data_IF_738131227906
#
_entry.id   IF_738131227906
#
_cell.length_a   1.000
_cell.length_b   1.000
_cell.length_c   1.000
_cell.angle_alpha   90.00
_cell.angle_beta   90.00
_cell.angle_gamma   90.00
#
_symmetry.space_group_name_H-M   'P 1'
#
loop_
_entity.id
_entity.type
_entity.pdbx_description
1 polymer ?
#
# COMPACT_ATOMS: atom_id res chain seq x y z
N UNK A 1 -11.16 1.38 21.21
CA UNK A 1 -10.36 0.86 20.36
C UNK A 1 -9.96 -0.53 19.26
N UNK A 2 -10.61 -1.59 20.12
CA UNK A 2 -10.48 -2.77 19.58
C UNK A 2 -12.48 -3.73 19.09
N UNK A 3 -12.91 -3.12 19.33
CA UNK A 3 -14.25 -3.73 19.07
C UNK A 3 -14.37 -4.17 17.40
N UNK A 4 -14.32 -3.19 16.98
CA UNK A 4 -14.34 -3.83 15.30
C UNK A 4 -14.04 -4.70 14.62
N UNK A 5 -12.13 -4.74 15.44
CA UNK A 5 -11.41 -5.95 14.64
C UNK A 5 -11.73 -7.46 14.86
N UNK A 6 -12.06 -7.76 13.71
CA UNK A 6 -12.65 -9.09 13.06
C UNK A 6 -11.24 -9.73 12.80
N UNK A 7 -11.37 -11.36 13.28
CA UNK A 7 -10.14 -12.61 13.02
C UNK A 7 -10.31 -13.60 12.62
N UNK A 8 -10.14 -13.62 11.84
CA UNK A 8 -9.49 -14.95 11.17
C UNK A 8 -8.10 -16.07 11.71
N UNK A 9 -8.35 -17.15 12.05
CA UNK A 9 -7.04 -17.57 12.56
C UNK A 9 -6.40 -18.45 11.66
N UNK A 10 -5.78 -18.25 10.77
CA UNK A 10 -4.79 -19.12 9.60
C UNK A 10 -3.90 -19.91 10.66
N UNK A 11 -3.95 -21.19 10.72
CA UNK A 11 -3.05 -22.17 11.59
C UNK A 11 -2.26 -23.02 10.19
N UNK A 12 -1.08 -23.03 10.43
CA UNK A 12 0.20 -23.56 9.62
C UNK A 12 0.73 -23.17 8.44
N UNK A 13 0.00 -21.95 8.37
CA UNK A 13 0.65 -20.96 7.15
C UNK A 13 2.33 -21.34 6.91
N UNK A 14 2.47 -21.91 5.70
CA UNK A 14 3.96 -22.17 5.32
C UNK A 14 3.90 -20.76 4.48
N UNK A 15 5.27 -20.36 4.63
CA UNK A 15 5.86 -18.77 3.77
C UNK A 15 6.27 -19.84 2.34
N UNK A 16 6.27 -18.88 1.70
CA UNK A 16 7.66 -18.84 0.59
C UNK A 16 8.69 -19.57 1.01
N UNK A 17 9.64 -18.97 2.46
CA UNK A 17 10.89 -19.81 2.43
C UNK A 17 10.73 -20.84 3.41
N UNK A 18 9.57 -21.16 3.86
CA UNK A 18 8.68 -23.26 3.71
C UNK A 18 9.41 -22.80 5.74
N UNK A 19 8.80 -21.36 6.28
CA UNK A 19 8.87 -21.67 7.88
C UNK A 19 7.40 -20.69 7.91
N UNK A 20 6.47 -22.04 9.00
CA UNK A 20 5.21 -22.15 9.75
C UNK A 20 5.31 -21.15 10.64
N UNK A 21 3.69 -20.68 10.09
CA UNK A 21 3.59 -19.74 11.19
C UNK A 21 1.80 -20.24 11.19
N UNK A 22 0.92 -19.57 12.82
CA UNK A 22 -0.11 -18.77 12.83
C UNK A 22 -0.38 -18.05 12.95
N UNK A 23 -1.35 -17.23 12.40
CA UNK A 23 -1.54 -16.29 11.57
C UNK A 23 -2.95 -15.84 12.39
N UNK A 24 -3.11 -14.48 12.89
CA UNK A 24 -4.40 -13.68 13.27
C UNK A 24 -4.60 -12.90 12.52
N UNK A 25 -5.18 -13.53 11.19
CA UNK A 25 -5.45 -12.34 10.26
C UNK A 25 -6.79 -11.37 10.28
N UNK A 26 -6.18 -10.37 11.12
CA UNK A 26 -7.73 -9.55 11.04
C UNK A 26 -8.08 -8.51 10.10
N UNK A 27 -9.25 -7.68 10.32
CA UNK A 27 -9.65 -6.87 9.03
C UNK A 27 -10.54 -6.45 9.65
N UNK A 28 -11.28 -5.56 8.96
CA UNK A 28 -12.61 -4.96 9.12
C UNK A 28 -13.36 -4.48 7.99
N UNK A 29 -14.75 -4.22 8.08
CA UNK A 29 -15.99 -4.36 7.36
C UNK A 29 -16.56 -3.25 7.42
N UNK A 30 -16.59 -2.01 6.58
CA UNK A 30 -17.59 -0.58 6.39
C UNK A 30 -18.79 -0.70 5.10
N UNK A 31 -19.43 0.03 5.15
CA UNK A 31 -20.90 0.44 4.05
C UNK A 31 -21.81 -0.91 4.81
N UNK A 32 -22.06 -1.18 3.40
CA UNK A 32 -23.14 -2.15 3.79
C UNK A 32 -22.53 -3.42 3.59
N UNK A 33 -23.72 -4.46 4.53
CA UNK A 33 -22.92 -5.47 5.07
C UNK A 33 -22.37 -6.21 4.08
N UNK A 34 -21.65 -7.33 4.51
CA UNK A 34 -21.27 -8.88 3.50
C UNK A 34 -22.37 -9.51 3.05
N UNK A 35 -22.04 -9.68 1.43
CA UNK A 35 -22.75 -10.63 0.92
C UNK A 35 -24.37 -9.83 1.00
N UNK A 36 -24.82 -8.21 0.62
CA UNK A 36 -25.91 -7.79 0.19
C UNK A 36 -25.15 -6.59 -0.77
N UNK A 37 -23.71 -6.40 -0.94
CA UNK A 37 -23.65 -5.66 -1.43
C UNK A 37 -21.84 -5.75 -2.55
N UNK A 38 -21.76 -5.63 -3.49
CA UNK A 38 -20.43 -5.81 -4.22
C UNK A 38 -19.04 -5.26 -3.44
N UNK A 39 -18.27 -6.37 -3.64
CA UNK A 39 -16.95 -6.16 -2.17
C UNK A 39 -15.96 -5.60 -2.99
N UNK A 40 -15.45 -4.17 -2.31
CA UNK A 40 -14.49 -3.67 -2.64
C UNK A 40 -12.93 -3.63 -1.81
N UNK A 41 -12.08 -4.49 -1.72
CA UNK A 41 -11.17 -4.81 -1.29
C UNK A 41 -9.85 -3.38 -0.90
N UNK A 42 -9.59 -3.21 0.09
CA UNK A 42 -8.94 -2.04 0.17
C UNK A 42 -7.85 -2.39 0.83
N UNK A 43 -6.36 -2.59 0.18
CA UNK A 43 -5.24 -3.01 0.64
C UNK A 43 -4.17 -1.79 1.05
N UNK A 44 -4.36 -1.38 2.19
CA UNK A 44 -3.36 -0.27 2.58
C UNK A 44 -1.71 -0.29 2.67
N UNK A 45 -1.45 1.02 2.64
CA UNK A 45 0.01 1.02 2.31
C UNK A 45 1.01 0.52 3.38
N UNK A 46 2.48 0.96 3.77
CA UNK A 46 3.35 0.85 4.25
C UNK A 46 3.18 1.45 6.15
N UNK A 47 2.23 2.19 6.21
CA UNK A 47 2.18 2.82 7.78
C UNK A 47 0.21 2.50 7.68
N UNK A 48 0.18 2.29 6.98
CA UNK A 48 -1.62 2.05 7.07
C UNK A 48 -1.89 1.07 7.85
N UNK A 49 -3.04 0.76 8.01
CA UNK A 49 -4.24 -0.60 8.55
C UNK A 49 -5.36 -0.61 8.17
N UNK A 50 -6.00 -1.41 8.57
CA UNK A 50 -8.07 -2.29 7.88
C UNK A 50 -8.44 -1.41 8.37
N UNK A 51 -8.37 0.35 9.14
CA UNK A 51 -9.26 1.28 9.37
C UNK A 51 -8.87 2.32 8.20
N UNK A 52 -9.92 2.11 7.12
CA UNK A 52 -9.90 2.56 5.47
C UNK A 52 -10.89 3.75 6.34
N UNK A 53 -11.65 3.61 6.26
CA UNK A 53 -12.66 4.84 6.59
C UNK A 53 -13.34 5.29 8.05
N UNK A 54 -14.24 5.84 8.14
CA UNK A 54 -14.91 6.53 9.21
C UNK A 54 -13.92 7.54 10.07
N UNK A 55 -13.83 7.26 11.39
CA UNK A 55 -13.10 8.66 12.32
C UNK A 55 -12.06 8.18 12.47
N UNK A 56 -11.69 6.55 12.49
CA UNK A 56 -10.35 6.65 12.08
C UNK A 56 -9.64 6.60 11.05
N UNK A 57 -10.11 6.60 9.73
CA UNK A 57 -9.91 6.41 8.18
C UNK A 57 -8.62 6.58 7.70
N UNK A 58 -8.00 6.11 7.08
CA UNK A 58 -6.58 6.92 6.68
C UNK A 58 -7.48 7.20 5.33
N UNK A 59 -8.09 6.79 4.52
CA UNK A 59 -8.53 6.81 3.12
C UNK A 59 -10.10 7.15 3.20
N UNK A 60 -10.55 7.75 4.20
CA UNK A 60 -11.79 8.61 4.27
C UNK A 60 -12.65 9.75 3.58
N UNK A 61 -11.61 10.12 2.68
CA UNK A 61 -11.84 11.13 1.84
C UNK A 61 -12.25 10.78 0.33
N UNK A 62 -11.84 9.38 0.10
CA UNK A 62 -11.72 8.63 -0.53
C UNK A 62 -13.30 7.81 -0.93
N UNK A 63 -13.04 7.03 -0.08
CA UNK A 63 -13.99 6.15 0.58
C UNK A 63 -15.13 6.55 2.04
N UNK A 64 -16.28 6.41 1.69
CA UNK A 64 -17.21 6.82 2.37
C UNK A 64 -18.46 7.12 1.60
N UNK A 65 -19.23 7.60 2.69
CA UNK A 65 -20.82 7.72 2.14
C UNK A 65 -20.73 9.28 1.22
N UNK A 66 -21.24 9.23 -0.22
CA UNK A 66 -21.23 9.82 -0.78
C UNK A 66 -20.37 10.07 -1.40
N UNK A 67 -18.61 9.95 -0.93
CA UNK A 67 -17.49 9.81 -1.74
C UNK A 67 -17.57 8.75 -2.86
N UNK A 68 -15.81 8.93 -3.90
CA UNK A 68 -15.86 8.00 -5.04
C UNK A 68 -16.36 6.17 -4.96
N UNK A 69 -15.80 6.16 -3.97
CA UNK A 69 -16.18 4.71 -3.46
C UNK A 69 -16.71 4.51 -2.30
N UNK A 70 -18.50 4.96 -2.84
CA UNK A 70 -19.45 5.07 -1.58
C UNK A 70 -19.97 3.80 -0.22
N UNK A 71 -19.93 4.05 0.55
CA UNK A 71 -20.70 3.13 1.21
C UNK A 71 -21.97 2.94 1.47
N UNK A 72 -22.44 3.30 0.75
CA UNK A 72 -23.67 3.16 0.78
C UNK A 72 -24.17 2.37 -0.38
N UNK A 73 -23.02 2.14 -1.26
CA UNK A 73 -22.99 1.21 -2.55
C UNK A 73 -22.31 0.02 -2.52
N UNK A 74 -21.32 -0.11 -1.94
CA UNK A 74 -20.43 -1.01 -1.76
C UNK A 74 -19.89 -1.42 -0.10
N UNK A 75 -19.59 -2.65 -0.05
CA UNK A 75 -18.78 -3.07 0.92
C UNK A 75 -17.39 -3.31 1.00
N UNK A 76 -17.50 -2.40 1.97
CA UNK A 76 -15.39 -2.19 1.83
C UNK A 76 -15.11 -3.67 2.71
N UNK A 77 -14.50 -4.06 2.51
CA UNK A 77 -13.38 -5.35 3.12
C UNK A 77 -11.77 -4.62 3.51
N UNK A 78 -10.59 -4.13 4.60
CA UNK A 78 -9.73 -4.31 4.29
C UNK A 78 -9.42 -5.23 5.44
N UNK A 79 -8.01 -5.91 5.20
CA UNK A 79 -7.51 -7.12 6.00
C UNK A 79 -6.17 -6.09 6.63
N UNK A 80 -6.01 -6.32 7.47
CA UNK A 80 -4.93 -5.44 8.24
C UNK A 80 -3.28 -6.06 8.08
N UNK A 81 -2.16 -5.85 7.30
CA UNK A 81 -1.17 -7.07 7.48
C UNK A 81 -0.73 -7.85 8.11
N UNK A 82 -0.36 -8.36 8.48
CA UNK A 82 0.20 -9.42 9.12
C UNK A 82 1.40 -8.95 9.54
N UNK A 83 1.53 -8.55 11.18
CA UNK A 83 3.17 -7.98 11.62
C UNK A 83 3.31 -6.43 11.55
N UNK A 84 2.66 -5.96 10.93
CA UNK A 84 2.12 -4.57 11.12
C UNK A 84 2.43 -3.98 12.50
N UNK A 85 1.66 -4.84 13.47
CA UNK A 85 1.74 -3.89 14.90
C UNK A 85 0.69 -3.51 15.07
N UNK A 86 -0.77 -2.96 14.08
CA UNK A 86 -1.88 -2.50 14.45
C UNK A 86 -2.66 -3.27 15.69
N UNK A 87 -3.07 -4.54 15.27
CA UNK A 87 -3.56 -5.66 15.88
C UNK A 87 -2.81 -6.19 17.17
N UNK A 88 -1.83 -5.76 17.61
CA UNK A 88 -0.73 -6.20 18.15
C UNK A 88 0.06 -7.37 17.93
N UNK A 89 -0.19 -8.28 16.68
CA UNK A 89 0.60 -9.12 16.09
C UNK A 89 1.70 -8.95 15.69
N UNK A 90 2.92 -9.13 15.93
CA UNK A 90 4.25 -8.88 15.13
C UNK A 90 5.01 -10.13 14.83
N UNK A 91 5.46 -10.38 13.64
CA UNK A 91 6.32 -11.36 13.10
C UNK A 91 7.88 -11.20 13.33
N UNK A 92 8.68 -11.64 14.31
CA UNK A 92 9.67 -11.95 14.57
C UNK A 92 11.24 -11.99 13.93
N UNK A 93 10.96 -12.10 12.85
CA UNK A 93 11.87 -12.85 11.32
C UNK A 93 11.09 -12.14 10.51
N UNK A 94 10.80 -10.74 9.98
CA UNK A 94 10.49 -10.48 9.01
C UNK A 94 11.21 -11.05 7.35
N UNK A 95 12.42 -11.21 7.37
CA UNK A 95 12.49 -12.16 5.94
C UNK A 95 12.12 -13.80 5.76
N UNK A 96 11.42 -14.48 7.15
CA UNK A 96 10.94 -15.10 6.43
C UNK A 96 9.61 -15.24 5.52
N UNK A 97 9.32 -13.87 5.40
CA UNK A 97 7.75 -13.17 4.64
C UNK A 97 8.51 -12.66 3.31
N UNK A 98 7.63 -12.57 2.33
CA UNK A 98 7.72 -12.11 1.30
C UNK A 98 6.43 -11.02 0.86
N UNK A 99 5.97 -9.88 -0.17
CA UNK A 99 4.95 -9.77 -0.23
C UNK A 99 4.02 -10.87 -1.31
N UNK A 100 4.01 -11.66 -1.98
CA UNK A 100 3.57 -13.23 -2.57
C UNK A 100 2.60 -13.64 -0.92
N UNK A 101 3.66 -13.88 0.09
CA UNK A 101 2.89 -14.34 1.02
C UNK A 101 1.66 -13.68 2.26
N UNK A 102 1.91 -12.44 1.72
CA UNK A 102 0.46 -11.70 2.71
C UNK A 102 -0.82 -12.05 1.07
N UNK A 103 0.14 -11.78 0.20
CA UNK A 103 -1.11 -11.85 -0.87
C UNK A 103 -2.08 -13.36 -1.11
N UNK A 104 -0.76 -14.52 -0.50
CA UNK A 104 -1.43 -16.22 -0.23
C UNK A 104 -2.53 -15.56 1.34
N UNK A 105 -2.01 -15.02 2.10
CA UNK A 105 -3.19 -15.03 3.57
C UNK A 105 -4.30 -14.54 3.13
N UNK A 106 -4.13 -13.45 2.43
CA UNK A 106 -5.64 -12.40 2.10
C UNK A 106 -6.34 -13.08 1.18
N UNK A 107 -6.06 -14.15 -0.02
CA UNK A 107 -6.77 -15.10 -0.09
C UNK A 107 -7.32 -16.05 0.46
N UNK A 108 -6.65 -16.61 1.13
CA UNK A 108 -7.53 -17.70 2.08
C UNK A 108 -7.96 -16.66 3.43
N UNK A 109 -7.83 -15.35 3.72
CA UNK A 109 -9.04 -14.70 4.17
C UNK A 109 -10.40 -14.61 3.64
N UNK A 110 -10.38 -14.29 2.18
CA UNK A 110 -11.50 -14.15 1.33
C UNK A 110 -12.45 -15.32 1.22
N UNK A 111 -11.77 -16.60 1.07
CA UNK A 111 -12.01 -17.84 0.82
C UNK A 111 -12.50 -18.17 2.70
N UNK A 112 -12.07 -17.90 3.16
CA UNK A 112 -12.87 -17.95 4.63
C UNK A 112 -13.98 -17.28 4.91
N UNK A 113 -14.24 -15.96 3.77
CA UNK A 113 -15.18 -15.24 3.99
C UNK A 113 -16.22 -15.68 2.80
N UNK A 114 -16.32 -16.69 2.09
CA UNK A 114 -16.90 -17.02 1.30
C UNK A 114 -17.01 -15.83 0.09
N UNK A 115 -15.94 -15.41 -0.28
CA UNK A 115 -15.80 -14.13 -1.05
C UNK A 115 -14.99 -14.95 -2.20
N UNK A 116 -15.81 -14.81 -3.35
CA UNK A 116 -15.04 -15.51 -4.67
C UNK A 116 -14.84 -14.43 -5.49
N UNK A 117 -15.54 -13.34 -5.54
CA UNK A 117 -15.49 -12.14 -6.84
C UNK A 117 -15.32 -11.00 -5.95
N UNK A 118 -14.28 -10.42 -6.23
CA UNK A 118 -14.19 -8.82 -6.17
C UNK A 118 -14.85 -7.48 -6.80
N UNK A 119 -15.68 -6.89 -6.59
CA UNK A 119 -15.89 -5.35 -7.42
C UNK A 119 -15.00 -5.06 -7.91
N UNK A 120 -14.23 -4.60 -6.96
CA UNK A 120 -12.64 -4.06 -7.26
C UNK A 120 -11.95 -4.53 -5.81
N UNK A 121 -10.03 -4.60 -6.45
CA UNK A 121 -9.23 -4.29 -5.80
C UNK A 121 -8.40 -2.68 -5.59
N UNK A 122 -8.48 -2.07 -4.97
CA UNK A 122 -7.59 -0.77 -4.87
C UNK A 122 -6.94 -0.72 -3.54
N UNK A 123 -5.58 -0.38 -3.73
CA UNK A 123 -4.24 0.38 -2.76
C UNK A 123 -3.28 0.92 -3.14
N UNK A 124 -2.56 1.87 -2.24
CA UNK A 124 -1.71 2.85 -3.01
C UNK A 124 -0.50 2.08 -2.27
N UNK A 125 0.40 2.12 -3.01
CA UNK A 125 2.10 1.73 -2.72
C UNK A 125 2.19 0.21 -2.27
N UNK A 126 2.97 -0.14 -0.99
CA UNK A 126 2.60 -1.92 -0.79
C UNK A 126 0.90 -2.38 -1.03
N UNK A 127 0.34 -1.21 -0.60
CA UNK A 127 -1.01 -2.18 -0.61
C UNK A 127 -1.48 -2.64 -2.45
N UNK A 128 -1.21 -1.86 -2.98
CA UNK A 128 -1.36 -2.18 -4.62
C UNK A 128 -0.42 -3.12 -5.24
N UNK A 129 0.89 -3.08 -4.86
CA UNK A 129 1.94 -4.22 -4.84
C UNK A 129 1.39 -5.57 -4.25
N UNK A 130 0.66 -5.64 -3.12
CA UNK A 130 -0.20 -6.59 -2.65
C UNK A 130 -1.32 -7.04 -3.60
N UNK A 131 -1.95 -6.09 -4.21
CA UNK A 131 -3.26 -6.36 -5.08
C UNK A 131 -2.81 -6.91 -6.34
N UNK A 132 -1.14 -6.56 -6.87
CA UNK A 132 -0.84 -7.10 -7.68
C UNK A 132 0.04 -8.93 -7.62
N UNK A 133 -0.34 -9.17 -6.55
CA UNK A 133 0.32 -10.70 -6.03
C UNK A 133 -0.94 -11.49 -6.07
N UNK A 134 -1.69 -10.72 -5.52
CA UNK A 134 -2.94 -11.27 -5.32
C UNK A 134 -3.58 -11.70 -6.81
N UNK A 135 -3.76 -10.79 -7.73
CA UNK A 135 -4.11 -11.40 -9.22
C UNK A 135 -2.95 -12.04 -9.97
N UNK A 136 -1.44 -11.93 -9.62
CA UNK A 136 -1.00 -12.25 -10.37
C UNK A 136 -1.01 -14.38 -9.78
N UNK A 137 -1.72 -14.46 -8.38
CA UNK A 137 -1.99 -15.83 -7.97
C UNK A 137 -3.67 -15.97 -8.57
N UNK A 138 -4.43 -15.32 -8.32
CA UNK A 138 -5.73 -15.19 -8.59
C UNK A 138 -6.49 -14.81 -9.50
N UNK A 139 -6.04 -14.84 -11.07
CA UNK A 139 -6.38 -13.92 -12.20
C UNK A 139 -8.02 -13.28 -12.44
N UNK A 140 -8.85 -13.70 -12.29
CA UNK A 140 -9.38 -13.87 -11.91
C UNK A 140 -10.71 -13.51 -10.84
N UNK A 141 -10.14 -12.79 -9.89
CA UNK A 141 -10.38 -12.21 -8.82
C UNK A 141 -11.40 -11.48 -8.63
N UNK A 142 -11.14 -9.95 -9.53
CA UNK A 142 -12.04 -8.70 -9.60
C UNK A 142 -11.74 -8.42 -10.94
N UNK A 143 -13.44 -7.79 -10.75
CA UNK A 143 -13.88 -7.31 -11.88
C UNK A 143 -12.34 -6.03 -12.35
N UNK A 144 -11.98 -4.88 -11.54
CA UNK A 144 -11.40 -3.97 -11.62
C UNK A 144 -10.58 -3.94 -10.77
N UNK A 145 -9.39 -3.44 -11.36
CA UNK A 145 -7.57 -3.10 -9.92
C UNK A 145 -6.95 -2.10 -10.06
N UNK A 146 -7.02 -1.52 -9.29
CA UNK A 146 -6.97 0.13 -8.79
C UNK A 146 -5.25 -0.29 -8.49
N UNK A 147 -4.15 -0.14 -8.96
CA UNK A 147 -3.16 0.41 -8.17
C UNK A 147 -2.36 1.68 -8.46
N UNK A 148 -2.02 2.48 -7.00
CA UNK A 148 -1.97 3.73 -6.70
C UNK A 148 -0.61 3.84 -6.54
N UNK A 149 0.28 5.01 -7.39
CA UNK A 149 1.93 5.26 -6.97
C UNK A 149 2.57 3.55 -6.78
N UNK A 150 2.60 2.65 -7.16
CA UNK A 150 3.23 1.11 -7.07
C UNK A 150 2.98 0.21 -8.71
N UNK A 151 4.22 -0.35 -8.56
CA UNK A 151 3.77 -1.23 -9.83
C UNK A 151 4.10 -3.04 -9.48
N UNK A 152 3.93 -3.95 -10.49
CA UNK A 152 4.03 -5.72 -10.14
C UNK A 152 5.25 -5.85 -9.48
N UNK A 153 6.46 -5.08 -9.63
CA UNK A 153 7.53 -5.72 -8.74
C UNK A 153 8.43 -4.26 -8.37
N UNK A 154 9.06 -4.86 -7.44
CA UNK A 154 10.10 -3.59 -6.83
C UNK A 154 11.36 -3.47 -7.82
N UNK A 155 11.21 -2.25 -7.97
CA UNK A 155 12.61 -1.99 -8.75
C UNK A 155 13.73 -1.94 -8.10
N UNK A 156 14.91 -1.63 -8.90
CA UNK A 156 16.14 -1.93 -8.41
C UNK A 156 16.53 -0.25 -7.50
N UNK A 157 15.89 0.45 -7.97
CA UNK A 157 15.48 1.62 -7.16
C UNK A 157 14.65 1.81 -5.68
N UNK A 158 13.67 1.00 -5.76
CA UNK A 158 12.81 0.56 -4.62
C UNK A 158 13.69 0.02 -3.71
N UNK A 159 14.49 -0.86 -3.99
CA UNK A 159 15.26 -2.23 -3.47
C UNK A 159 16.27 -1.48 -2.30
N UNK A 160 16.74 -0.69 -3.66
CA UNK A 160 17.77 -0.03 -2.95
C UNK A 160 17.79 1.32 -1.86
N UNK A 161 16.60 1.66 -1.57
CA UNK A 161 16.04 2.53 -1.02
C UNK A 161 15.71 1.46 0.58
N UNK A 162 14.83 0.32 -0.03
CA UNK A 162 14.73 -0.65 1.56
C UNK A 162 16.17 -1.20 1.83
N UNK A 163 16.91 -1.18 1.10
CA UNK A 163 18.54 -1.49 1.60
C UNK A 163 18.51 -0.34 2.54
N UNK A 164 18.70 0.57 2.38
CA UNK A 164 19.41 1.60 3.02
C UNK A 164 18.61 1.74 4.76
N UNK A 165 17.03 1.66 4.23
CA UNK A 165 16.21 1.30 5.58
C UNK A 165 16.63 0.27 6.52
N UNK A 166 17.03 -0.94 5.91
CA UNK A 166 17.39 -2.16 6.39
C UNK A 166 18.86 -1.54 7.35
N UNK A 167 19.43 -0.87 6.57
CA UNK A 167 21.01 -0.40 7.90
C UNK A 167 20.79 0.90 8.78
N UNK A 168 19.56 1.86 8.16
CA UNK A 168 19.22 2.16 9.57
C UNK A 168 18.58 2.23 10.83
N UNK A 169 17.60 0.53 10.24
CA UNK A 169 16.88 -0.07 11.27
C UNK A 169 17.47 -0.84 12.12
N UNK A 170 19.10 -1.14 11.54
CA UNK A 170 19.78 -1.96 12.51
C UNK A 170 20.90 -1.30 13.52
N UNK A 171 20.75 0.09 13.42
CA UNK A 171 21.58 0.80 14.34
C UNK A 171 20.72 1.52 15.84
N UNK A 172 21.41 1.19 16.57
CA UNK A 172 21.08 1.06 17.83
C UNK A 172 20.57 2.81 18.45
N UNK A 173 21.41 3.88 18.23
CA UNK A 173 20.78 5.15 18.34
C UNK A 173 19.20 5.27 17.11
N UNK A 174 18.37 5.49 18.24
CA UNK A 174 16.86 5.96 17.32
C UNK A 174 16.40 5.18 16.00
N UNK A 175 16.40 4.06 15.38
CA UNK A 175 16.99 3.39 14.20
C UNK A 175 15.50 4.10 13.37
N UNK A 176 14.35 3.59 14.41
CA UNK A 176 12.89 3.97 13.34
C UNK A 176 12.65 5.80 12.97
N UNK A 177 13.17 6.56 13.86
CA UNK A 177 13.43 7.99 13.68
C UNK A 177 13.96 8.36 12.53
N UNK A 178 15.46 7.67 12.54
CA UNK A 178 16.30 7.88 11.23
C UNK A 178 15.76 6.79 9.64
N UNK A 179 15.20 5.36 10.05
CA UNK A 179 14.64 5.38 9.01
C UNK A 179 13.52 5.98 8.43
N UNK A 180 12.43 6.58 9.34
CA UNK A 180 11.60 7.24 8.70
C UNK A 180 11.65 8.75 8.29
N UNK A 181 13.21 9.38 8.96
CA UNK A 181 13.46 10.22 8.00
C UNK A 181 13.96 10.55 6.79
N UNK A 182 14.95 9.62 6.30
CA UNK A 182 14.75 8.78 4.38
C UNK A 182 13.85 8.17 4.32
N UNK A 183 12.89 7.75 4.70
CA UNK A 183 11.99 7.01 4.01
C UNK A 183 10.99 8.80 3.23
N UNK A 184 10.62 9.93 4.42
CA UNK A 184 10.10 10.70 4.31
C UNK A 184 10.70 11.92 2.87
N UNK A 185 11.88 11.62 2.58
CA UNK A 185 12.90 12.01 1.57
C UNK A 185 12.53 11.61 0.24
N UNK A 186 12.02 10.26 0.36
CA UNK A 186 11.51 9.64 -1.04
C UNK A 186 10.12 9.91 -0.84
N UNK A 187 9.27 9.83 -0.10
CA UNK A 187 7.93 10.51 -0.16
C UNK A 187 7.13 11.82 -0.86
N UNK A 188 8.18 12.60 -0.59
CA UNK A 188 8.50 14.12 -0.65
C UNK A 188 9.32 14.10 -1.81
N UNK A 189 9.31 15.72 -2.40
CA UNK A 189 10.35 16.19 -3.34
C UNK A 189 11.24 17.40 -2.68
N UNK A 190 12.00 17.54 -3.64
CA UNK A 190 13.18 18.97 -3.40
C UNK A 190 12.12 20.09 -3.15
N UNK A 191 11.36 20.47 -4.35
CA UNK A 191 10.05 21.93 -4.18
C UNK A 191 9.59 21.70 -3.36
N UNK A 192 9.03 19.97 -3.03
CA UNK A 192 7.95 20.55 -2.16
C UNK A 192 7.90 21.38 -0.66
N UNK A 193 9.86 20.31 -0.46
CA UNK A 193 10.16 20.70 0.96
C UNK A 193 11.00 22.23 0.98
N UNK A 194 11.26 23.00 -0.33
CA UNK A 194 11.66 24.13 -0.04
C UNK A 194 10.57 25.15 -0.44
N UNK A 195 9.39 24.97 -1.25
CA UNK A 195 8.05 25.29 -0.69
C UNK A 195 7.77 26.09 0.74
N UNK A 196 8.01 24.93 1.59
CA UNK A 196 7.44 24.60 2.80
C UNK A 196 8.10 25.27 3.73
N UNK A 197 9.30 24.85 3.46
CA UNK A 197 10.51 25.82 4.54
C UNK A 197 11.38 27.01 3.95
N UNK A 198 11.21 26.59 2.58
CA UNK A 198 12.13 28.48 2.67
C UNK A 198 13.42 28.93 3.17
N UNK A 199 14.11 27.42 3.63
CA UNK A 199 15.75 27.66 4.54
C UNK A 199 15.51 28.42 5.52
N UNK A 200 14.05 28.63 6.65
CA UNK A 200 13.37 29.22 7.28
C UNK A 200 14.34 28.78 8.65
N UNK A 201 15.16 29.39 9.55
CA UNK A 201 15.31 28.90 10.55
C UNK A 201 14.81 29.11 11.69
N UNK A 202 14.57 28.42 12.94
CA UNK A 202 13.92 28.19 14.03
C UNK A 202 14.63 29.71 14.75
N UNK A 203 13.71 31.16 15.17
CA UNK A 203 13.92 32.36 15.81
C UNK A 203 14.94 31.57 17.48
N UNK A 204 14.28 30.53 17.93
CA UNK A 204 14.79 29.99 19.51
C UNK A 204 15.80 29.14 19.50
N UNK A 205 15.74 28.15 18.00
CA UNK A 205 16.49 26.62 18.05
C UNK A 205 17.99 26.89 17.70
N UNK A 206 18.05 27.86 16.83
CA UNK A 206 19.43 28.12 15.56
C UNK A 206 19.23 26.64 14.65
N UNK A 207 17.83 26.37 14.83
CA UNK A 207 17.84 24.61 14.16
C UNK A 207 17.19 24.88 13.18
N UNK A 208 17.31 24.68 11.51
CA UNK A 208 16.04 24.65 10.38
C UNK A 208 15.13 24.20 10.57
N UNK A 209 13.50 24.94 10.00
CA UNK A 209 12.50 24.29 10.71
C UNK A 209 12.23 22.95 9.72
N UNK A 210 12.56 22.45 8.57
CA UNK A 210 12.60 21.21 7.90
C UNK A 210 13.26 19.93 8.80
N UNK A 211 14.36 20.65 9.30
CA UNK A 211 15.12 19.60 10.68
C UNK A 211 14.05 19.68 11.55
N UNK A 212 13.52 20.25 12.34
CA UNK A 212 12.53 19.92 13.23
C UNK A 212 11.64 19.31 13.13
N UNK A 213 10.71 19.69 11.27
CA UNK A 213 9.37 18.87 10.87
C UNK A 213 10.33 17.28 10.72
N UNK A 214 11.14 17.34 10.23
CA UNK A 214 11.64 16.05 9.94
C UNK A 214 12.02 15.10 11.39
N UNK A 215 12.82 14.96 12.26
CA UNK A 215 12.69 14.89 13.67
C UNK A 215 11.25 14.67 14.34
N UNK A 216 10.65 15.81 14.36
CA UNK A 216 9.28 15.52 15.10
C UNK A 216 8.35 14.25 14.28
N UNK A 217 7.98 14.46 12.99
CA UNK A 217 7.60 13.28 12.25
C UNK A 217 8.21 11.74 12.56
N UNK A 218 10.07 11.67 12.66
CA UNK A 218 10.40 10.06 13.21
C UNK A 218 10.16 10.04 14.86
N UNK A 219 9.74 10.88 15.53
CA UNK A 219 9.16 10.91 17.38
C UNK A 219 7.94 10.32 17.28
N UNK A 220 7.48 11.07 16.83
CA UNK A 220 5.94 10.77 16.20
C UNK A 220 5.93 9.10 15.83
N UNK A 221 6.12 8.71 14.84
CA UNK A 221 6.11 7.17 14.29
C UNK A 221 6.85 6.23 15.58
N UNK A 222 7.82 6.81 15.77
CA UNK A 222 8.50 5.37 17.36
C UNK A 222 6.97 5.52 18.17
N UNK A 223 6.47 6.61 18.85
CA UNK A 223 4.93 6.36 19.63
C UNK A 223 4.07 5.45 18.94
N UNK A 224 4.18 5.22 17.70
CA UNK A 224 2.85 4.30 17.13
C UNK A 224 3.35 2.98 16.27
N UNK A 225 4.28 3.06 16.09
CA UNK A 225 5.47 1.63 15.36
C UNK A 225 6.23 0.85 16.12
N UNK A 226 6.46 -0.52 16.10
CA UNK A 226 7.42 -0.95 16.56
C UNK A 226 8.88 -1.07 15.60
N UNK A 227 10.03 -1.50 16.10
CA UNK A 227 11.06 -1.81 15.16
C UNK A 227 10.86 -3.18 14.25
N UNK A 228 9.81 -3.91 14.83
CA UNK A 228 9.60 -5.17 13.89
C UNK A 228 9.15 -4.86 13.18
N UNK A 229 7.56 -4.19 13.66
CA UNK A 229 6.89 -4.23 12.39
C UNK A 229 7.70 -3.04 11.29
N UNK A 230 8.12 -2.07 11.58
CA UNK A 230 9.04 -1.36 10.82
C UNK A 230 9.17 -1.99 9.71
N UNK A 231 10.22 -2.94 10.08
CA UNK A 231 11.08 -3.94 9.52
C UNK A 231 10.12 -5.25 8.77
N UNK A 232 9.03 -5.38 8.99
CA UNK A 232 8.15 -6.49 8.45
C UNK A 232 7.67 -5.61 7.19
N UNK A 233 7.07 -4.45 7.22
CA UNK A 233 6.74 -3.29 6.11
C UNK A 233 7.63 -3.29 4.99
N UNK A 234 9.06 -2.96 5.15
CA UNK A 234 9.94 -2.24 4.32
C UNK A 234 10.55 -4.20 4.01
N UNK A 235 10.78 -5.11 4.49
CA UNK A 235 11.14 -6.21 3.96
C UNK A 235 9.60 -6.71 3.02
N UNK A 236 8.09 -6.05 2.96
CA UNK A 236 7.64 -6.53 2.05
C UNK A 236 7.84 -5.56 0.82
N UNK A 237 8.44 -4.73 0.92
CA UNK A 237 8.33 -3.82 -0.16
C UNK A 237 9.63 -3.78 -0.97
N UNK A 238 10.51 -4.52 -0.62
CA UNK A 238 11.48 -5.08 -1.12
C UNK A 238 11.36 -6.57 -1.77
N UNK A 239 10.23 -7.14 -1.58
CA UNK A 239 10.27 -8.00 -2.19
C UNK A 239 8.65 -9.07 -3.21
N UNK A 240 8.31 -7.50 -3.38
CA UNK A 240 6.85 -7.21 -4.47
C UNK A 240 7.71 -8.20 -5.69
N UNK A 241 7.26 -9.46 -6.37
CA UNK A 241 7.25 -9.76 -7.47
C UNK A 241 6.12 -10.40 -8.03
N UNK A 242 5.23 -10.06 -8.49
CA UNK A 242 4.01 -10.73 -8.99
C UNK A 242 3.89 -11.69 -10.24
N UNK A 243 5.23 -11.68 -11.02
CA UNK A 243 5.47 -13.03 -11.85
C UNK A 243 7.28 -12.70 -11.77
N UNK A 244 8.03 -13.79 -12.33
CA UNK A 244 9.10 -14.00 -12.44
C UNK A 244 9.66 -13.12 -13.32
N UNK A 245 10.72 -12.14 -13.33
CA UNK A 245 11.42 -11.48 -14.18
C UNK A 245 11.82 -11.88 -14.93
N UNK A 246 11.33 -11.95 -16.67
CA UNK A 246 11.93 -12.83 -17.49
C UNK A 246 11.04 -11.85 -18.52
N UNK A 247 11.21 -12.38 -20.20
CA UNK A 247 10.67 -12.76 -21.36
C UNK A 247 9.20 -12.64 -21.46
N UNK A 248 8.79 -13.24 -20.24
CA UNK A 248 6.80 -13.51 -20.31
C UNK A 248 6.29 -12.58 -19.80
N UNK A 249 7.42 -11.91 -18.91
CA UNK A 249 6.41 -11.46 -17.60
C UNK A 249 4.97 -10.67 -17.62
N UNK A 250 5.46 -10.03 -18.75
CA UNK A 250 4.04 -9.28 -19.33
C UNK A 250 2.90 -9.83 -19.85
N UNK A 251 3.27 -10.71 -20.28
CA UNK A 251 2.18 -12.46 -20.91
C UNK A 251 1.62 -12.78 -19.47
N UNK A 252 2.50 -13.00 -18.29
CA UNK A 252 2.02 -13.67 -17.41
C UNK A 252 0.98 -12.31 -16.67
N UNK A 253 0.95 -11.27 -16.72
CA UNK A 253 0.36 -10.18 -16.32
C UNK A 253 -0.82 -9.82 -17.03
N UNK A 254 -0.76 -9.88 -18.61
CA UNK A 254 -1.95 -10.03 -19.34
C UNK A 254 -3.08 -10.96 -19.01
N UNK A 255 -2.09 -12.20 -18.15
CA UNK A 255 -3.87 -13.44 -17.79
C UNK A 255 -4.57 -13.09 -16.38
N UNK A 256 -3.87 -11.70 -15.84
CA UNK A 256 -4.83 -11.14 -15.31
C UNK A 256 -6.40 -10.34 -15.85
N UNK A 257 -7.62 -10.88 -15.58
CA UNK A 257 -9.03 -10.64 -16.36
C UNK A 257 -9.47 -9.30 -15.76
N UNK A 258 -9.03 -8.75 -14.59
CA UNK A 258 -9.22 -7.27 -13.81
C UNK A 258 -9.11 -6.04 -15.28
N UNK A 259 -9.88 -5.21 -15.38
CA UNK A 259 -9.86 -4.31 -15.87
C UNK A 259 -8.97 -3.33 -14.84
N UNK A 260 -7.53 -2.82 -15.40
CA UNK A 260 -6.39 -2.10 -14.93
C UNK A 260 -6.14 -0.76 -14.78
N UNK A 261 -6.72 -0.09 -13.70
CA UNK A 261 -6.24 1.67 -13.84
C UNK A 261 -5.04 1.82 -13.08
N UNK A 262 -4.22 1.96 -13.50
CA UNK A 262 -2.65 2.19 -13.09
C UNK A 262 -3.43 3.54 -12.95
N UNK A 263 -2.38 4.22 -11.33
CA UNK A 263 -2.81 5.67 -11.16
C UNK A 263 -0.98 5.88 -10.77
N UNK A 264 -0.32 6.65 -11.68
CA UNK A 264 0.98 7.15 -11.12
C UNK A 264 0.78 8.91 -10.37
N UNK A 265 1.86 8.91 -10.03
CA UNK A 265 2.56 10.56 -9.46
C UNK A 265 3.61 10.97 -10.62
N UNK A 266 3.46 12.15 -10.93
CA UNK A 266 4.25 12.14 -12.40
C UNK A 266 5.62 12.87 -11.12
N UNK A 267 5.77 13.21 -9.59
CA UNK A 267 6.90 13.71 -9.25
C UNK A 267 7.34 12.48 -8.12
N UNK A 268 6.79 11.25 -8.15
CA UNK A 268 7.10 10.07 -7.10
C UNK A 268 8.57 9.55 -7.32
N UNK A 269 9.29 9.74 -5.99
CA UNK A 269 10.93 9.78 -6.23
C UNK A 269 10.50 7.75 -5.33
N UNK A 270 9.56 7.26 -5.11
CA UNK A 270 9.74 6.21 -4.04
C UNK A 270 9.00 4.94 -5.51
N UNK A 271 7.97 5.57 -5.74
CA UNK A 271 7.67 4.26 -6.84
C UNK A 271 7.65 5.01 -8.57
N UNK A 272 8.84 5.66 -9.03
CA UNK A 272 8.66 6.76 -10.37
C UNK A 272 7.79 6.50 -11.20
N UNK A 273 7.08 7.06 -11.39
CA UNK A 273 6.15 7.42 -12.83
C UNK A 273 6.74 6.43 -14.13
N UNK A 274 8.09 6.90 -14.55
CA UNK A 274 8.06 6.17 -15.53
C UNK A 274 8.39 4.54 -15.44
N UNK A 275 8.60 3.64 -13.96
CA UNK A 275 8.26 2.39 -13.77
C UNK A 275 7.23 1.77 -14.32
N UNK A 276 5.66 2.51 -13.53
CA UNK A 276 4.48 2.61 -14.34
C UNK A 276 3.87 2.96 -15.54
N UNK A 277 4.69 3.87 -16.15
CA UNK A 277 4.22 4.08 -17.80
C UNK A 277 4.65 2.95 -18.07
N UNK A 278 6.01 2.53 -18.11
CA UNK A 278 6.66 1.41 -19.13
C UNK A 278 5.82 0.17 -18.65
N UNK A 279 5.07 0.33 -17.44
CA UNK A 279 4.20 -0.94 -17.43
C UNK A 279 3.33 -1.04 -18.06
N UNK A 280 2.30 0.17 -18.07
CA UNK A 280 1.28 0.42 -18.79
C UNK A 280 1.37 0.40 -20.36
N UNK A 281 2.75 0.62 -20.78
CA UNK A 281 3.11 0.97 -22.40
C UNK A 281 3.48 -0.86 -22.73
N UNK A 282 3.97 -1.60 -22.10
CA UNK A 282 4.25 -2.96 -22.80
C UNK A 282 2.88 -3.29 -22.07
N UNK A 283 2.22 -3.61 -21.11
CA UNK A 283 1.27 -4.67 -21.25
C UNK A 283 0.03 -3.91 -22.12
N UNK A 284 -0.08 -2.83 -22.58
CA UNK A 284 -1.22 -2.44 -23.32
C UNK A 284 -1.06 -2.54 -24.99
N UNK A 285 -0.30 -3.42 -25.46
CA UNK A 285 0.39 -4.35 -26.85
C UNK A 285 -0.39 -5.39 -26.56
N UNK A 286 -0.35 -5.69 -25.55
CA UNK A 286 -1.48 -7.24 -25.37
C UNK A 286 -2.70 -7.60 -24.78
N UNK A 287 -2.70 -6.33 -23.66
CA UNK A 287 -4.03 -6.06 -23.02
C UNK A 287 -4.94 -4.95 -23.23
N UNK A 288 -6.37 -5.28 -23.70
CA UNK A 288 -6.54 -3.92 -24.67
C UNK A 288 -7.68 -2.97 -23.00
N UNK A 289 -8.34 -4.19 -21.89
CA UNK A 289 -9.21 -3.33 -20.38
C UNK A 289 -7.48 -2.95 -19.62
N UNK A 290 -6.91 -1.96 -20.04
CA UNK A 290 -5.54 -1.37 -19.36
C UNK A 290 -5.72 -0.01 -19.34
N UNK A 291 -6.15 1.24 -18.60
CA UNK A 291 -5.57 2.62 -18.53
C UNK A 291 -4.36 2.78 -17.39
N UNK A 292 -4.12 4.28 -18.00
CA UNK A 292 -3.30 4.89 -17.16
C UNK A 292 -3.40 6.28 -17.04
N UNK A 293 -3.65 6.67 -15.61
CA UNK A 293 -3.71 8.47 -14.78
C UNK A 293 -2.71 8.44 -14.28
N UNK A 294 -2.29 10.22 -14.02
CA UNK A 294 -1.14 10.67 -13.84
C UNK A 294 -1.90 11.52 -12.90
N UNK A 295 -1.68 11.59 -11.13
CA UNK A 295 -1.68 12.86 -9.93
C UNK A 295 -0.41 13.75 -10.55
N UNK A 296 -0.68 14.89 -11.17
CA UNK A 296 0.25 15.16 -11.35
C UNK A 296 0.61 16.49 -9.78
N UNK A 297 1.48 16.28 -9.15
CA UNK A 297 1.30 17.20 -7.94
C UNK A 297 3.08 17.44 -7.40
N UNK A 298 3.37 18.20 -6.59
CA UNK A 298 4.82 18.63 -5.92
C UNK A 298 4.77 17.30 -4.97
N UNK A 299 3.92 16.59 -4.63
CA UNK A 299 4.27 16.19 -2.97
C UNK A 299 4.46 14.56 -3.02
N UNK A 300 5.39 13.97 -4.37
CA UNK A 300 6.01 13.07 -4.62
C UNK A 300 4.73 12.01 -4.52
N UNK A 301 5.58 10.47 -3.65
CA UNK A 301 4.75 9.79 -3.16
C UNK A 301 3.74 9.86 -2.35
N UNK A 302 3.47 10.52 -1.54
CA UNK A 302 2.23 11.00 -0.43
C UNK A 302 1.43 11.72 -1.29
N UNK A 303 1.62 11.67 -2.24
CA UNK A 303 0.31 12.65 -3.71
C UNK A 303 -1.16 12.08 -3.57
N UNK A 304 -1.01 10.40 -3.38
CA UNK A 304 -2.31 10.06 -3.31
C UNK A 304 -2.95 10.19 -1.93
N UNK A 305 -2.60 10.28 -1.09
CA UNK A 305 -3.04 11.12 0.37
C UNK A 305 -3.64 12.06 0.46
N UNK A 306 -3.23 13.52 -0.52
CA UNK A 306 -3.30 14.60 -0.31
C UNK A 306 -4.01 15.20 -1.71
N UNK A 307 -3.83 14.69 -2.75
CA UNK A 307 -4.47 14.72 -4.29
C UNK A 307 -5.81 14.21 -4.28
N UNK A 308 -6.21 14.76 -3.60
CA UNK A 308 -7.91 14.09 -3.59
C UNK A 308 -8.91 14.49 -4.48
N UNK A 309 -8.68 15.15 -5.08
CA UNK A 309 -9.95 16.00 -6.06
C UNK A 309 -9.34 15.13 -7.37
N UNK A 310 -7.90 15.37 -7.40
CA UNK A 310 -7.45 14.23 -8.61
C UNK A 310 -7.85 12.59 -8.34
N UNK A 311 -7.63 11.92 -7.47
CA UNK A 311 -7.72 10.88 -7.34
C UNK A 311 -9.26 10.25 -7.47
N UNK A 312 -10.05 11.30 -6.65
CA UNK A 312 -11.84 11.07 -6.46
C UNK A 312 -12.43 11.61 -8.42
N UNK A 313 -11.76 11.96 -8.74
CA UNK A 313 -12.06 12.54 -10.35
C UNK A 313 -11.75 11.10 -11.44
N UNK A 314 -10.74 10.18 -11.09
CA UNK A 314 -10.26 9.22 -11.61
C UNK A 314 -11.20 8.18 -10.90
N UNK A 315 -11.27 8.19 -9.68
CA UNK A 315 -12.27 7.02 -8.89
C UNK A 315 -13.84 6.95 -9.60
N UNK A 316 -14.55 8.12 -9.54
CA UNK A 316 -15.58 8.58 -10.06
C UNK A 316 -15.59 7.94 -11.44
N UNK A 317 -14.93 8.00 -12.44
CA UNK A 317 -14.37 7.14 -13.72
C UNK A 317 -15.13 5.74 -13.76
N UNK A 318 -14.29 5.14 -12.96
CA UNK A 318 -14.17 3.74 -12.45
C UNK A 318 -15.38 3.13 -11.65
N UNK A 319 -15.40 3.58 -10.67
CA UNK A 319 -16.86 3.20 -9.60
C UNK A 319 -18.14 3.60 -10.18
N UNK A 320 -18.84 3.23 -10.68
CA UNK A 320 -19.99 3.30 -11.11
C UNK A 320 -20.87 4.02 -10.06
N UNK A 321 -21.90 4.93 -9.72
CA UNK A 321 -23.25 4.70 -8.73
C UNK A 321 -24.24 3.89 -9.61
#
# INVERSE_FOLDING_TARGET
>A
MKDYLKTINIKNFTTQSGKVYDIPLTYEVFGQDLYTAPVVLVNHALTGNSAVTGELGWWKEAIGEGKPVDTNTYTILAFNIPGNGYDGFLIDNPKDFVTKDIARLFLQGLEVLNINELYAIIGGSLGGGIGWEMLGLKNNLAQNFIPVATDWKTSDWLYAQCLVQDFLLTQSDKPLQKARIHAMLCYRTPQSLNERFGNKIHEDKELRKSEDWLNFHGERLNERFTLSAYSMMNQLLSTIETVKVNNKSFEQLAAIKANIFIVSVDSDLFFPASEDYHTYTELSKIKNNIKHFIINSVHGHDAFLMEYEQLNNILHNIFKK
#
